data_IF_796847584762
#
_entry.id   IF_796847584762
#
_cell.length_a   1.000
_cell.length_b   1.000
_cell.length_c   1.000
_cell.angle_alpha   90.00
_cell.angle_beta   90.00
_cell.angle_gamma   90.00
#
_symmetry.space_group_name_H-M   'P 1'
#
loop_
_entity.id
_entity.type
_entity.pdbx_description
1 polymer ?
#
# COMPACT_ATOMS: atom_id res chain seq x y z
N UNK A 1 8.34 -2.84 16.39
CA UNK A 1 9.02 -3.32 15.30
C UNK A 1 9.89 -4.43 15.26
N UNK A 2 10.52 -4.90 16.38
CA UNK A 2 11.39 -6.10 16.54
C UNK A 2 10.34 -7.31 16.16
N UNK A 3 9.53 -7.77 16.68
CA UNK A 3 8.37 -8.52 16.24
C UNK A 3 7.85 -8.87 14.90
N UNK A 4 7.92 -8.03 14.28
CA UNK A 4 7.91 -7.78 12.53
C UNK A 4 8.96 -8.40 12.44
N UNK A 5 10.46 -8.00 12.43
CA UNK A 5 11.83 -8.20 12.33
C UNK A 5 11.92 -9.98 12.75
N UNK A 6 11.64 -10.39 13.70
CA UNK A 6 11.50 -11.62 14.32
C UNK A 6 10.57 -12.77 13.37
N UNK A 7 8.98 -12.29 13.07
CA UNK A 7 8.57 -13.18 11.96
C UNK A 7 8.52 -12.77 10.77
N UNK A 8 9.72 -12.16 10.36
CA UNK A 8 9.67 -12.44 8.71
C UNK A 8 11.10 -13.17 8.47
N UNK A 9 11.66 -13.70 9.64
CA UNK A 9 12.70 -14.26 9.43
C UNK A 9 14.07 -13.93 8.92
N UNK A 10 15.27 -14.56 8.48
CA UNK A 10 16.42 -14.07 7.58
C UNK A 10 16.27 -14.04 6.34
N UNK A 11 16.98 -13.12 5.79
CA UNK A 11 16.69 -12.93 4.31
C UNK A 11 17.66 -14.45 3.82
N UNK A 12 17.04 -15.11 2.79
CA UNK A 12 17.50 -15.90 2.01
C UNK A 12 19.13 -16.03 1.79
N UNK A 13 20.06 -14.89 1.42
CA UNK A 13 21.51 -14.67 1.52
C UNK A 13 22.02 -14.78 2.92
N UNK A 14 21.14 -14.80 3.91
CA UNK A 14 21.75 -14.61 5.32
C UNK A 14 21.62 -15.82 6.07
N UNK A 15 20.25 -16.65 5.77
CA UNK A 15 19.93 -17.36 6.77
C UNK A 15 20.40 -18.62 6.63
N UNK A 16 21.29 -19.22 7.90
CA UNK A 16 22.53 -20.51 7.99
C UNK A 16 23.49 -20.30 7.77
N UNK A 17 23.77 -18.55 7.87
CA UNK A 17 25.25 -18.13 8.01
C UNK A 17 25.14 -17.43 9.49
N UNK A 18 25.99 -18.43 10.10
CA UNK A 18 26.09 -18.22 11.70
C UNK A 18 26.39 -16.50 11.73
N UNK A 19 27.65 -15.88 10.86
CA UNK A 19 28.59 -14.98 10.83
C UNK A 19 27.73 -13.81 10.29
N UNK A 20 26.78 -14.18 9.36
CA UNK A 20 26.07 -13.23 8.45
C UNK A 20 24.50 -12.55 9.50
N UNK A 21 24.64 -13.69 10.27
CA UNK A 21 23.30 -13.98 11.14
C UNK A 21 23.18 -13.03 12.05
N UNK A 22 24.53 -12.79 12.82
CA UNK A 22 25.43 -11.91 14.01
C UNK A 22 25.54 -10.69 13.28
N UNK A 23 25.88 -10.65 12.31
CA UNK A 23 26.01 -9.09 11.70
C UNK A 23 24.91 -8.45 11.63
N UNK A 24 24.17 -9.10 10.64
CA UNK A 24 22.76 -8.28 10.98
C UNK A 24 21.89 -8.17 11.99
N UNK A 25 22.12 -9.15 13.34
CA UNK A 25 21.52 -8.52 14.81
C UNK A 25 22.01 -7.42 15.03
N UNK A 26 24.06 -7.24 14.96
CA UNK A 26 23.91 -6.00 15.54
C UNK A 26 24.04 -4.61 14.45
N UNK A 27 24.08 -5.18 13.22
CA UNK A 27 23.70 -3.84 12.76
C UNK A 27 22.15 -2.98 13.13
N UNK A 28 21.26 -4.28 13.44
CA UNK A 28 19.60 -3.74 13.74
C UNK A 28 19.83 -3.35 14.72
N UNK A 29 20.80 -3.44 15.93
CA UNK A 29 20.60 -2.94 16.91
C UNK A 29 21.15 -1.10 17.41
N UNK A 30 22.82 -0.99 15.91
CA UNK A 30 23.56 -0.15 15.49
C UNK A 30 22.76 0.77 14.66
N UNK A 31 21.70 0.76 14.19
CA UNK A 31 21.24 1.79 12.89
C UNK A 31 19.95 1.80 13.27
N UNK A 32 19.17 1.06 13.88
CA UNK A 32 17.69 1.27 14.63
C UNK A 32 17.59 0.95 15.95
N UNK A 33 18.43 0.92 17.01
CA UNK A 33 18.43 0.70 17.97
C UNK A 33 17.61 -0.65 18.73
N UNK A 34 17.29 -1.58 17.74
CA UNK A 34 16.30 -2.62 18.03
C UNK A 34 17.43 -3.75 18.04
N UNK A 35 16.95 -4.09 19.10
CA UNK A 35 17.54 -5.84 19.92
C UNK A 35 16.66 -6.68 19.36
N UNK A 36 17.37 -7.83 18.09
CA UNK A 36 16.74 -9.00 17.91
C UNK A 36 17.35 -9.89 18.50
N UNK A 37 16.61 -11.18 18.68
CA UNK A 37 16.88 -12.19 19.43
C UNK A 37 16.66 -13.19 18.14
N UNK A 38 18.13 -14.32 18.16
CA UNK A 38 18.72 -14.59 17.07
C UNK A 38 17.05 -15.99 17.09
N UNK A 39 16.76 -16.60 18.70
CA UNK A 39 15.94 -17.49 18.89
C UNK A 39 14.66 -17.50 18.21
N UNK A 40 14.13 -16.12 18.38
CA UNK A 40 12.71 -15.62 17.46
C UNK A 40 12.91 -15.70 16.26
N UNK A 41 13.96 -15.34 15.23
CA UNK A 41 13.97 -15.11 13.66
C UNK A 41 13.79 -16.81 13.28
N UNK A 42 11.87 -16.49 13.38
CA UNK A 42 11.25 -17.77 12.16
C UNK A 42 10.38 -16.86 11.37
N UNK A 43 10.05 -17.05 10.51
CA UNK A 43 9.42 -17.00 9.22
C UNK A 43 7.66 -17.48 9.74
N UNK A 44 7.03 -16.42 10.32
CA UNK A 44 5.79 -16.57 10.44
C UNK A 44 4.75 -15.52 9.92
N UNK A 45 3.89 -15.89 8.84
CA UNK A 45 3.29 -15.12 8.37
C UNK A 45 2.14 -14.17 9.12
N UNK A 46 1.24 -14.86 10.08
CA UNK A 46 0.38 -14.64 11.15
C UNK A 46 0.78 -13.63 11.71
N UNK A 47 1.98 -14.00 12.68
CA UNK A 47 2.46 -12.93 13.57
C UNK A 47 3.34 -11.07 13.17
N UNK A 48 4.06 -11.82 11.46
CA UNK A 48 4.08 -10.70 10.76
C UNK A 48 3.09 -9.81 10.55
N UNK A 49 1.87 -10.42 10.30
CA UNK A 49 0.69 -9.77 9.29
C UNK A 49 0.19 -8.73 10.59
N UNK A 50 0.29 -9.58 11.52
CA UNK A 50 0.04 -8.52 12.92
C UNK A 50 0.53 -7.38 13.42
N UNK A 51 1.66 -8.01 13.71
CA UNK A 51 2.70 -6.98 13.57
C UNK A 51 2.82 -5.84 12.78
N UNK A 52 2.84 -5.93 11.41
CA UNK A 52 2.74 -4.99 10.64
C UNK A 52 1.19 -4.09 10.57
N UNK A 53 0.28 -4.70 10.77
CA UNK A 53 -0.88 -3.91 11.30
C UNK A 53 -0.89 -2.99 12.06
N UNK A 54 -0.49 -3.68 13.33
CA UNK A 54 -0.24 -2.38 14.70
C UNK A 54 0.61 -1.42 14.52
N UNK A 55 2.07 -1.70 13.32
CA UNK A 55 3.21 -0.55 13.24
C UNK A 55 1.88 0.65 12.19
N UNK A 56 1.20 -0.22 11.13
CA UNK A 56 0.57 0.74 10.01
C UNK A 56 -0.27 1.60 11.05
N UNK A 57 -1.14 0.80 11.79
CA UNK A 57 -2.22 1.46 12.44
C UNK A 57 -2.01 2.53 13.52
N UNK A 58 -0.33 2.41 14.61
CA UNK A 58 -0.09 3.32 14.83
C UNK A 58 0.05 4.53 14.33
N UNK A 59 0.62 4.65 13.47
CA UNK A 59 1.03 5.70 12.50
C UNK A 59 -0.41 6.24 11.80
N UNK A 60 -1.37 5.44 11.69
CA UNK A 60 -2.51 6.14 10.96
C UNK A 60 -3.23 6.67 12.34
N UNK A 61 -3.15 6.72 13.80
CA UNK A 61 -3.53 7.00 14.50
C UNK A 61 -3.01 8.90 15.09
N UNK A 62 -1.52 8.69 14.75
CA UNK A 62 -0.84 10.13 14.59
C UNK A 62 -1.65 10.98 13.78
N UNK A 63 -2.57 10.42 12.23
CA UNK A 63 -2.52 11.06 11.27
C UNK A 63 -4.13 10.89 11.30
N UNK A 64 -5.23 10.63 12.60
CA UNK A 64 -6.45 11.04 12.59
C UNK A 64 -7.06 12.05 12.47
N UNK A 65 -7.84 12.25 11.64
CA UNK A 65 -9.26 13.43 11.52
C UNK A 65 -9.89 13.92 12.33
N UNK A 66 -9.45 14.77 13.44
CA UNK A 66 -9.82 14.87 14.69
C UNK A 66 -11.84 15.34 14.44
N UNK A 67 -11.77 15.93 13.12
CA UNK A 67 -12.96 16.95 12.73
C UNK A 67 -13.77 16.61 11.58
N UNK A 68 -15.19 16.97 11.39
CA UNK A 68 -15.87 16.94 10.21
C UNK A 68 -15.98 15.36 9.68
N UNK A 69 -15.97 14.36 10.60
CA UNK A 69 -16.50 12.84 9.71
C UNK A 69 -17.93 12.98 9.83
N UNK A 70 -18.45 12.66 8.44
CA UNK A 70 -19.80 12.93 7.94
C UNK A 70 -20.35 11.38 9.00
N UNK A 71 -21.17 11.79 9.53
CA UNK A 71 -22.37 11.02 10.48
C UNK A 71 -23.47 10.62 9.21
N UNK A 72 -24.13 9.17 9.82
CA UNK A 72 -25.17 8.63 8.55
C UNK A 72 -26.47 8.26 10.01
N UNK A 73 -27.50 8.64 9.71
CA UNK A 73 -28.35 8.37 10.63
C UNK A 73 -29.95 8.18 9.59
N UNK A 74 -30.20 6.92 9.74
CA UNK A 74 -31.68 6.21 9.06
C UNK A 74 -32.95 6.77 9.81
N UNK A 75 -33.90 7.12 9.31
CA UNK A 75 -35.31 7.57 9.73
C UNK A 75 -36.33 7.40 9.18
N UNK A 76 -37.33 6.73 9.83
CA UNK A 76 -38.97 7.09 9.34
C UNK A 76 -39.79 7.80 9.77
N UNK A 77 -38.90 8.67 10.45
CA UNK A 77 -40.28 10.10 11.65
C UNK A 77 -39.79 11.01 10.51
N UNK A 78 -40.43 11.28 10.45
CA UNK A 78 -40.25 12.76 9.83
C UNK A 78 -40.70 14.08 10.81
N UNK A 79 -40.85 13.55 12.37
CA UNK A 79 -40.48 14.65 13.37
C UNK A 79 -38.57 14.82 13.55
N UNK A 80 -38.17 13.26 13.72
CA UNK A 80 -36.99 12.87 13.95
C UNK A 80 -36.16 14.08 12.38
N UNK A 81 -36.57 13.89 11.44
CA UNK A 81 -36.27 14.55 10.36
C UNK A 81 -36.18 15.90 10.20
N UNK A 82 -36.57 16.71 10.72
CA UNK A 82 -37.60 18.37 10.61
C UNK A 82 -36.10 18.55 11.99
N UNK A 83 -36.16 17.92 13.28
CA UNK A 83 -34.77 18.28 13.98
C UNK A 83 -33.43 18.21 13.30
N UNK A 84 -33.09 17.06 12.71
CA UNK A 84 -31.59 17.16 12.09
C UNK A 84 -31.67 18.18 10.92
N UNK A 85 -32.77 18.89 10.44
CA UNK A 85 -32.60 19.51 9.47
C UNK A 85 -32.68 20.93 9.97
N UNK A 86 -33.30 21.23 11.19
CA UNK A 86 -33.51 22.54 11.58
C UNK A 86 -32.48 22.84 12.92
N UNK A 87 -31.70 21.97 13.31
CA UNK A 87 -30.10 22.03 13.67
C UNK A 87 -29.31 22.72 13.54
N UNK A 88 -29.32 23.85 14.19
CA UNK A 88 -28.06 25.21 13.45
C UNK A 88 -26.68 24.31 13.89
N UNK A 89 -26.55 23.31 14.83
CA UNK A 89 -25.80 23.04 15.05
C UNK A 89 -25.02 21.83 13.53
N UNK A 90 -25.62 21.25 13.54
CA UNK A 90 -25.59 20.09 12.29
C UNK A 90 -25.80 20.87 10.57
N UNK A 91 -25.06 20.34 10.26
CA UNK A 91 -24.55 20.50 8.20
C UNK A 91 -25.17 19.41 7.41
N UNK A 92 -26.61 19.79 7.16
CA UNK A 92 -27.20 18.34 6.33
C UNK A 92 -26.31 17.99 5.45
N UNK A 93 -25.76 17.68 4.98
CA UNK A 93 -24.82 17.34 3.92
C UNK A 93 -25.57 16.37 2.41
N UNK A 94 -26.80 15.61 2.90
CA UNK A 94 -27.31 14.68 2.32
C UNK A 94 -28.40 14.35 2.66
N UNK A 95 -29.58 14.15 2.06
CA UNK A 95 -31.26 13.19 2.48
C UNK A 95 -31.16 12.33 1.31
N UNK A 96 -30.87 11.23 1.13
CA UNK A 96 -31.67 10.03 0.16
C UNK A 96 -32.69 9.42 0.58
N UNK A 97 -33.93 9.32 0.01
CA UNK A 97 -34.53 8.00 0.33
C UNK A 97 -34.12 6.71 -0.54
N UNK A 98 -34.11 6.26 0.79
CA UNK A 98 -33.97 4.26 0.51
C UNK A 98 -35.07 3.78 -0.12
N UNK A 99 -36.32 3.99 0.96
CA UNK A 99 -37.81 3.54 0.24
C UNK A 99 -38.72 4.55 0.51
N UNK A 100 -39.81 3.86 0.25
CA UNK A 100 -40.96 5.15 0.47
C UNK A 100 -41.03 5.09 2.04
N UNK A 101 -40.71 6.56 2.04
CA UNK A 101 -41.06 6.99 3.92
C UNK A 101 -39.32 6.93 4.84
N UNK A 102 -38.56 5.89 4.59
CA UNK A 102 -37.67 5.91 4.98
C UNK A 102 -36.05 6.73 4.44
N UNK A 103 -35.39 7.57 5.00
CA UNK A 103 -34.20 8.06 4.63
C UNK A 103 -33.55 8.15 5.36
N UNK A 104 -32.56 8.44 4.32
CA UNK A 104 -31.09 8.20 5.09
C UNK A 104 -30.32 9.62 5.12
N UNK A 105 -30.13 9.95 6.25
CA UNK A 105 -29.56 11.44 6.67
C UNK A 105 -28.17 11.54 6.39
N UNK A 106 -27.41 12.30 5.68
CA UNK A 106 -25.89 12.38 6.09
C UNK A 106 -25.72 13.67 6.46
N UNK A 107 -25.01 13.93 7.61
CA UNK A 107 -24.66 15.20 8.35
C UNK A 107 -23.02 15.39 8.84
N UNK A 108 -22.71 16.61 9.24
CA UNK A 108 -21.76 17.02 9.85
C UNK A 108 -22.05 17.96 11.38
N UNK A 109 -21.72 17.59 12.16
CA UNK A 109 -21.90 18.71 13.57
C UNK A 109 -21.31 19.25 13.15
N UNK A 110 -21.09 20.71 12.90
CA UNK A 110 -20.29 22.09 13.12
C UNK A 110 -19.66 22.18 14.18
N UNK A 111 -18.37 22.51 14.67
CA UNK A 111 -17.42 22.73 15.67
C UNK A 111 -16.98 23.97 15.44
N UNK A 112 -17.13 24.74 16.23
CA UNK A 112 -16.26 26.51 16.55
C UNK A 112 -14.92 26.02 16.53
N UNK A 113 -14.65 25.25 17.68
CA UNK A 113 -13.36 24.85 17.84
C UNK A 113 -13.17 23.20 17.73
N UNK A 114 -11.90 22.94 17.54
CA UNK A 114 -11.54 21.40 16.77
C UNK A 114 -10.63 20.64 18.15
N UNK A 115 -11.31 20.19 18.87
CA UNK A 115 -10.10 19.61 19.99
C UNK A 115 -9.04 18.04 19.68
N UNK A 116 -7.98 18.55 19.39
CA UNK A 116 -7.15 17.42 18.86
C UNK A 116 -7.36 16.18 19.88
N UNK A 117 -7.46 14.69 19.31
CA UNK A 117 -7.80 13.64 19.88
C UNK A 117 -6.15 13.78 20.65
N UNK A 118 -6.47 13.37 21.97
CA UNK A 118 -4.95 12.90 22.61
C UNK A 118 -3.85 12.16 21.60
N UNK A 119 -4.01 11.37 21.13
CA UNK A 119 -3.48 10.49 20.57
C UNK A 119 -3.36 10.79 18.95
N UNK A 120 -3.29 11.83 18.79
CA UNK A 120 -3.49 12.49 17.11
C UNK A 120 -2.19 13.66 17.05
N UNK A 121 -1.20 13.04 16.24
CA UNK A 121 -0.11 14.36 15.84
C UNK A 121 0.36 14.65 14.57
N UNK A 122 -0.36 15.43 13.66
CA UNK A 122 -0.34 15.94 12.24
C UNK A 122 1.14 15.61 12.13
N UNK A 123 2.14 16.49 12.70
CA UNK A 123 3.37 16.85 12.58
C UNK A 123 4.34 15.58 12.48
N UNK A 124 3.86 14.82 12.96
CA UNK A 124 4.46 13.26 13.09
C UNK A 124 4.48 12.56 11.58
N UNK A 125 2.68 12.86 11.55
CA UNK A 125 2.44 12.31 10.14
C UNK A 125 2.82 12.80 9.10
N UNK A 126 2.83 14.31 9.07
CA UNK A 126 3.25 15.32 7.65
C UNK A 126 5.15 14.79 7.18
N UNK A 127 5.37 14.87 8.39
CA UNK A 127 7.49 14.38 8.59
C UNK A 127 7.57 13.33 8.04
N UNK A 128 6.80 11.71 8.42
CA UNK A 128 6.75 11.18 7.86
C UNK A 128 6.63 10.39 6.21
N UNK A 129 4.94 10.92 6.13
CA UNK A 129 4.94 11.11 4.88
C UNK A 129 5.57 11.62 3.67
N UNK A 130 6.49 12.87 4.04
CA UNK A 130 7.50 14.01 3.05
C UNK A 130 8.82 13.06 3.32
N UNK A 131 9.14 12.59 4.42
CA UNK A 131 10.41 11.86 4.45
C UNK A 131 10.54 10.25 3.22
N UNK A 132 9.02 10.00 3.55
CA UNK A 132 8.62 8.83 2.39
C UNK A 132 8.69 8.77 1.17
N UNK A 133 8.06 10.21 0.85
CA UNK A 133 8.64 10.52 -0.93
C UNK A 133 9.14 10.75 -1.20
N UNK A 134 10.12 11.86 -0.31
CA UNK A 134 11.37 12.28 -0.63
C UNK A 134 12.38 10.94 -1.11
N UNK A 135 12.49 10.05 -0.01
CA UNK A 135 13.20 8.79 -0.21
C UNK A 135 12.44 8.08 -1.97
N UNK A 136 11.47 7.67 -1.87
CA UNK A 136 11.06 7.43 -3.19
C UNK A 136 11.33 8.26 -4.26
N UNK A 137 10.79 9.11 -4.25
CA UNK A 137 11.77 10.46 -5.85
C UNK A 137 12.97 10.39 -5.58
N UNK A 138 14.34 10.07 -4.38
CA UNK A 138 15.62 10.25 -4.53
C UNK A 138 16.02 8.93 -5.37
N UNK A 139 15.25 7.58 -4.76
CA UNK A 139 15.03 6.20 -5.48
C UNK A 139 14.80 6.75 -7.67
N UNK A 140 13.47 7.22 -7.65
CA UNK A 140 13.06 7.62 -8.89
C UNK A 140 14.14 8.41 -10.10
N UNK A 141 15.05 9.20 -9.37
CA UNK A 141 15.28 9.78 -9.98
C UNK A 141 16.76 9.18 -10.35
N UNK A 142 17.18 8.23 -9.32
CA UNK A 142 18.37 7.21 -9.34
C UNK A 142 18.44 6.59 -10.72
N UNK A 143 16.89 5.62 -11.01
CA UNK A 143 16.51 4.87 -11.64
C UNK A 143 16.40 5.48 -13.36
N UNK A 144 15.97 7.46 -13.05
CA UNK A 144 15.83 8.00 -14.42
C UNK A 144 17.45 8.01 -15.05
N UNK A 145 18.23 8.75 -14.12
CA UNK A 145 19.83 9.40 -14.55
C UNK A 145 20.75 7.98 -14.54
N UNK A 146 20.49 6.97 -14.66
CA UNK A 146 21.22 5.71 -14.87
C UNK A 146 20.53 5.59 -16.52
N UNK A 147 21.69 5.16 -17.19
CA UNK A 147 21.89 4.96 -18.64
C UNK A 147 20.96 3.50 -19.18
N UNK A 148 19.88 3.23 -19.88
CA UNK A 148 19.64 1.81 -19.80
C UNK A 148 18.62 2.17 -19.23
N UNK A 149 18.50 2.79 -18.34
CA UNK A 149 16.91 2.60 -17.61
C UNK A 149 15.96 3.32 -17.89
N UNK A 150 14.30 2.96 -17.62
CA UNK A 150 13.53 3.25 -17.68
C UNK A 150 12.05 3.24 -16.17
N UNK A 151 11.52 4.37 -16.00
CA UNK A 151 10.77 3.93 -14.81
C UNK A 151 9.85 3.64 -15.31
N UNK A 152 8.78 2.86 -15.02
CA UNK A 152 7.28 2.34 -15.88
C UNK A 152 6.35 2.62 -14.75
N UNK A 153 6.51 2.49 -13.25
CA UNK A 153 5.55 3.38 -12.40
C UNK A 153 6.18 3.05 -11.03
N UNK A 154 5.36 3.99 -10.16
CA UNK A 154 5.49 4.24 -8.61
C UNK A 154 4.11 4.28 -7.99
N UNK A 155 4.19 3.65 -6.49
CA UNK A 155 3.06 3.94 -5.93
C UNK A 155 3.68 3.62 -4.55
N UNK A 156 3.50 4.50 -3.43
CA UNK A 156 3.35 4.71 -2.09
C UNK A 156 5.44 4.11 -1.77
N UNK A 157 5.39 3.23 -1.79
CA UNK A 157 7.02 2.64 -1.31
C UNK A 157 7.61 1.74 -2.27
N UNK A 158 7.00 2.00 -3.56
CA UNK A 158 7.56 0.95 -4.39
C UNK A 158 7.39 1.02 -5.84
N UNK A 159 8.57 0.95 -6.53
CA UNK A 159 8.96 1.26 -8.17
C UNK A 159 9.18 0.22 -8.87
N UNK A 160 8.23 0.36 -10.40
CA UNK A 160 8.90 -0.71 -11.15
C UNK A 160 9.59 0.23 -12.44
N UNK A 161 11.05 -0.50 -12.77
CA UNK A 161 11.88 0.06 -13.92
C UNK A 161 12.24 -0.86 -14.50
N UNK A 162 12.93 -0.86 -15.64
CA UNK A 162 13.40 -1.51 -16.63
C UNK A 162 15.00 -1.25 -16.76
N UNK A 163 16.21 -1.93 -16.58
CA UNK A 163 17.15 -1.90 -16.00
C UNK A 163 17.90 -2.89 -16.95
N UNK A 164 19.53 -2.83 -17.80
CA UNK A 164 19.99 -3.83 -18.10
C UNK A 164 20.62 -4.57 -17.35
N UNK A 165 21.11 -6.34 -17.37
CA UNK A 165 21.06 -7.12 -16.82
C UNK A 165 22.28 -6.71 -15.71
N UNK A 166 23.19 -6.11 -15.86
CA UNK A 166 24.61 -5.64 -15.09
C UNK A 166 24.31 -4.58 -14.06
N UNK A 167 23.16 -3.96 -14.59
CA UNK A 167 23.34 -2.05 -14.48
C UNK A 167 21.85 -2.42 -13.56
N UNK A 168 21.76 -2.74 -12.19
CA UNK A 168 20.51 -2.40 -11.27
C UNK A 168 21.06 -0.78 -10.55
N UNK A 169 20.04 -0.14 -10.77
CA UNK A 169 20.84 1.80 -10.23
C UNK A 169 20.20 1.86 -8.83
N UNK A 170 19.55 0.70 -8.07
CA UNK A 170 19.50 0.46 -6.79
C UNK A 170 19.85 0.15 -5.82
N UNK A 171 20.35 0.27 -4.99
CA UNK A 171 21.37 -0.47 -3.59
C UNK A 171 20.02 -1.71 -3.08
N UNK A 172 19.79 -3.05 -3.34
CA UNK A 172 18.77 -3.70 -2.45
C UNK A 172 19.62 -4.24 -1.07
N UNK A 173 18.75 -4.44 -0.52
CA UNK A 173 19.44 -4.95 1.05
C UNK A 173 18.33 -5.25 2.09
N UNK A 174 18.79 -6.09 3.08
CA UNK A 174 17.60 -6.66 4.00
C UNK A 174 17.07 -5.91 4.80
N UNK A 175 17.71 -4.78 5.63
CA UNK A 175 17.66 -3.95 6.58
C UNK A 175 16.14 -3.17 6.16
N UNK A 176 15.83 -1.95 7.78
CA UNK A 176 14.54 -1.70 7.77
C UNK A 176 14.90 -0.19 6.34
N UNK A 177 13.99 0.20 5.56
CA UNK A 177 14.02 1.45 4.92
C UNK A 177 15.09 1.13 3.59
N UNK A 178 15.19 -0.26 3.40
CA UNK A 178 16.13 -0.65 2.21
C UNK A 178 15.13 -1.50 1.28
N UNK A 179 15.77 -0.99 -0.51
CA UNK A 179 14.53 -1.45 -1.08
C UNK A 179 14.80 -3.14 -0.97
N UNK A 180 13.66 -3.64 -1.52
CA UNK A 180 14.14 -5.42 -1.81
C UNK A 180 12.98 -5.87 -2.80
N UNK A 181 13.86 -6.83 -3.50
CA UNK A 181 13.00 -7.23 -4.84
C UNK A 181 11.91 -8.20 -4.93
N UNK A 182 10.72 -7.72 -4.67
CA UNK A 182 9.31 -8.56 -4.69
C UNK A 182 9.14 -9.64 -5.09
N UNK A 183 9.97 -9.91 -6.53
CA UNK A 183 9.53 -11.18 -7.32
C UNK A 183 10.84 -11.74 -7.55
N UNK A 184 11.82 -12.35 -6.28
CA UNK A 184 13.30 -12.63 -6.75
C UNK A 184 13.23 -13.71 -7.59
N UNK A 185 12.70 -14.64 -7.75
CA UNK A 185 12.63 -15.94 -8.56
C UNK A 185 11.68 -15.92 -9.89
N UNK A 186 11.23 -14.89 -10.01
CA UNK A 186 10.54 -14.52 -11.19
C UNK A 186 11.39 -13.27 -12.21
N UNK A 187 11.09 -13.39 -13.64
CA UNK A 187 11.79 -11.70 -14.15
C UNK A 187 10.26 -11.45 -14.83
N UNK A 188 10.11 -10.15 -14.70
CA UNK A 188 9.09 -9.60 -15.41
C UNK A 188 9.30 -8.98 -17.01
N UNK A 189 8.50 -9.99 -17.58
CA UNK A 189 8.43 -10.06 -19.30
C UNK A 189 7.66 -8.77 -19.88
N UNK A 190 6.85 -8.31 -19.28
CA UNK A 190 6.16 -7.63 -19.71
C UNK A 190 5.46 -7.03 -18.62
N UNK A 191 5.10 -5.23 -18.92
CA UNK A 191 4.49 -4.68 -17.90
C UNK A 191 3.21 -4.04 -18.99
N UNK A 192 2.28 -3.87 -18.01
CA UNK A 192 1.10 -2.97 -18.78
C UNK A 192 0.41 -1.90 -17.84
N UNK A 193 -0.02 -0.84 -18.14
CA UNK A 193 0.03 0.46 -16.99
C UNK A 193 -1.40 0.89 -17.66
N UNK A 194 -2.68 1.01 -16.98
CA UNK A 194 -4.07 1.79 -17.22
C UNK A 194 -4.29 2.61 -16.51
N UNK A 195 -3.41 3.08 -15.51
CA UNK A 195 -3.07 4.34 -14.59
C UNK A 195 -2.41 4.08 -13.64
N UNK A 196 -2.89 4.74 -12.58
CA UNK A 196 -2.51 4.98 -11.06
C UNK A 196 -3.68 3.52 -10.52
N UNK A 197 -2.65 3.08 -9.68
CA UNK A 197 -2.98 1.82 -9.12
C UNK A 197 -3.93 0.46 -9.85
N UNK A 198 -3.49 0.73 -11.19
CA UNK A 198 -4.26 -0.06 -12.47
C UNK A 198 -2.66 -0.38 -13.07
N UNK A 199 -2.54 -1.85 -12.86
CA UNK A 199 -1.21 -2.22 -13.65
C UNK A 199 -1.79 -3.92 -13.87
N UNK A 200 -0.56 -4.70 -15.09
CA UNK A 200 -0.48 -5.83 -15.21
C UNK A 200 0.85 -6.38 -15.10
N UNK A 201 1.09 -7.83 -14.57
CA UNK A 201 2.34 -8.15 -14.66
C UNK A 201 2.61 -9.75 -15.59
N UNK A 202 3.30 -9.47 -16.16
CA UNK A 202 3.65 -11.14 -16.97
C UNK A 202 4.94 -11.44 -16.35
N UNK A 203 5.08 -12.50 -15.57
CA UNK A 203 6.13 -13.13 -14.94
C UNK A 203 6.61 -14.52 -15.66
N UNK A 204 7.50 -14.59 -15.61
CA UNK A 204 8.20 -15.68 -15.96
C UNK A 204 9.55 -16.17 -14.73
N UNK A 205 9.06 -17.38 -14.64
CA UNK A 205 10.39 -18.12 -13.72
C UNK A 205 11.57 -18.32 -14.22
N UNK A 206 12.34 -18.05 -13.63
CA UNK A 206 14.02 -17.63 -14.02
C UNK A 206 14.54 -19.27 -13.20
N UNK A 207 14.21 -20.02 -12.65
CA UNK A 207 14.65 -21.48 -13.19
C UNK A 207 13.57 -22.12 -13.62
N UNK A 208 12.71 -22.21 -14.36
CA UNK A 208 11.64 -22.70 -15.08
C UNK A 208 11.54 -21.65 -16.33
N UNK A 209 12.47 -21.49 -17.35
CA UNK A 209 12.24 -20.30 -18.60
C UNK A 209 10.99 -21.39 -19.57
N UNK A 210 10.59 -21.92 -19.55
CA UNK A 210 9.37 -23.01 -20.07
C UNK A 210 8.35 -23.10 -19.41
N UNK A 211 8.26 -22.95 -18.12
CA UNK A 211 7.04 -23.07 -17.60
C UNK A 211 6.27 -22.10 -18.02
N UNK A 212 4.57 -22.21 -18.61
CA UNK A 212 3.53 -21.38 -18.18
C UNK A 212 3.91 -19.97 -17.74
N UNK A 213 3.61 -18.81 -17.99
CA UNK A 213 3.82 -17.42 -17.41
C UNK A 213 2.65 -17.13 -16.25
N UNK A 214 3.18 -17.00 -15.37
CA UNK A 214 2.61 -16.29 -13.98
C UNK A 214 1.88 -14.58 -14.51
N UNK A 215 0.71 -14.66 -14.16
CA UNK A 215 0.11 -13.22 -14.33
C UNK A 215 -0.18 -12.20 -13.11
N UNK A 216 -0.35 -11.02 -12.89
CA UNK A 216 -0.51 -10.36 -11.77
C UNK A 216 -1.30 -9.55 -12.19
N UNK A 217 -2.39 -9.28 -11.77
CA UNK A 217 -3.05 -8.17 -12.17
C UNK A 217 -3.56 -7.52 -10.66
N UNK A 218 -3.34 -6.44 -10.51
CA UNK A 218 -3.66 -4.82 -10.08
C UNK A 218 -4.97 -3.91 -10.57
N UNK A 219 -6.12 -3.92 -9.82
CA UNK A 219 -6.92 -2.88 -10.40
C UNK A 219 -7.61 -2.68 -9.15
N UNK A 220 -7.54 -1.20 -8.45
CA UNK A 220 -7.66 -0.57 -7.61
C UNK A 220 -9.28 -0.67 -7.35
N UNK A 221 -10.39 -0.88 -6.77
CA UNK A 221 -11.86 -0.83 -6.70
C UNK A 221 -12.72 -1.81 -7.04
N UNK A 222 -11.88 -3.10 -7.50
CA UNK A 222 -12.48 -4.00 -7.76
C UNK A 222 -11.87 -5.40 -7.33
N UNK A 223 -12.51 -5.98 -6.66
CA UNK A 223 -12.32 -7.46 -6.00
C UNK A 223 -11.86 -8.30 -7.18
N UNK A 224 -10.72 -8.98 -7.79
CA UNK A 224 -10.93 -10.37 -8.67
C UNK A 224 -11.64 -11.30 -8.19
N UNK A 225 -12.40 -11.42 -8.06
CA UNK A 225 -13.47 -12.65 -7.58
C UNK A 225 -13.52 -13.62 -9.14
N UNK A 226 -13.86 -14.56 -8.83
CA UNK A 226 -14.57 -15.90 -10.33
C UNK A 226 -14.86 -14.60 -11.59
N UNK A 227 -16.06 -14.18 -11.09
CA UNK A 227 -17.38 -13.50 -11.92
C UNK A 227 -16.29 -12.21 -12.48
N UNK A 228 -15.46 -11.98 -12.09
CA UNK A 228 -14.88 -10.55 -12.79
C UNK A 228 -14.07 -11.21 -13.56
N UNK A 229 -13.36 -12.33 -13.29
CA UNK A 229 -11.77 -12.61 -14.02
C UNK A 229 -13.12 -13.90 -15.27
N UNK A 230 -13.93 -14.30 -14.92
CA UNK A 230 -14.53 -15.36 -16.13
C UNK A 230 -15.36 -14.92 -16.97
N UNK A 231 -16.76 -14.44 -15.92
CA UNK A 231 -18.00 -13.39 -16.49
C UNK A 231 -17.41 -12.43 -17.25
N UNK A 232 -16.69 -11.24 -16.22
CA UNK A 232 -16.31 -9.85 -16.95
C UNK A 232 -15.34 -10.00 -18.06
N UNK A 233 -14.71 -10.75 -17.83
CA UNK A 233 -13.15 -11.33 -18.72
C UNK A 233 -12.37 -10.33 -17.99
N UNK A 234 -12.10 -10.09 -16.67
CA UNK A 234 -10.78 -9.38 -16.86
C UNK A 234 -9.76 -9.94 -16.61
N UNK A 235 -8.85 -10.21 -17.70
CA UNK A 235 -7.80 -11.10 -17.26
C UNK A 235 -6.36 -10.52 -18.04
N UNK A 236 -5.42 -10.56 -16.98
CA UNK A 236 -3.93 -9.78 -18.57
C UNK A 236 -4.00 -9.39 -19.89
N UNK A 237 -4.58 -10.65 -20.46
CA UNK A 237 -4.67 -10.03 -22.14
C UNK A 237 -5.81 -8.70 -22.49
N UNK A 238 -7.15 -9.08 -21.66
CA UNK A 238 -7.62 -8.63 -22.03
C UNK A 238 -8.13 -6.85 -21.38
N UNK A 239 -6.89 -6.60 -20.36
CA UNK A 239 -6.97 -5.54 -19.40
C UNK A 239 -5.54 -5.00 -19.94
N UNK A 240 -4.31 -5.04 -21.01
CA UNK A 240 -3.61 -5.17 -22.26
C UNK A 240 -3.99 -4.15 -23.25
N UNK A 241 -5.18 -5.05 -23.85
CA UNK A 241 -5.95 -4.78 -25.11
C UNK A 241 -6.30 -3.60 -24.55
N UNK A 242 -7.39 -3.27 -23.47
CA UNK A 242 -7.92 -1.73 -22.92
C UNK A 242 -7.06 -0.79 -22.77
N UNK A 243 -5.92 -1.19 -21.57
CA UNK A 243 -5.23 -0.19 -21.71
C UNK A 243 -4.43 0.58 -22.93
N UNK A 244 -4.18 -0.28 -23.76
CA UNK A 244 -3.47 0.35 -24.94
C UNK A 244 -4.58 0.73 -25.83
N UNK A 245 -5.79 0.39 -25.94
CA UNK A 245 -6.74 1.21 -26.69
C UNK A 245 -6.77 2.92 -26.21
N UNK A 246 -6.98 3.07 -24.71
CA UNK A 246 -6.84 4.27 -23.97
C UNK A 246 -5.52 4.84 -24.14
N UNK A 247 -4.52 4.58 -24.34
CA UNK A 247 -3.15 5.32 -24.60
C UNK A 247 -3.14 5.71 -25.87
N UNK A 248 -3.42 5.18 -27.02
CA UNK A 248 -3.75 5.41 -28.35
C UNK A 248 -5.15 6.61 -29.00
N UNK A 249 -5.87 6.87 -28.06
CA UNK A 249 -6.98 8.05 -28.31
C UNK A 249 -6.09 9.08 -27.29
N UNK A 250 -5.11 9.42 -27.07
CA UNK A 250 -4.57 10.43 -26.04
C UNK A 250 -3.16 10.99 -27.30
#
# INVERSE_FOLDING_TARGET
>A
MAQKIHSSGFDSSIKGDEEKETKFINECKELFGINIDRSKMAVNKGKRTQSKLMLNNLWGRFSLRNFGLSQSFVTDDPAEFCEYKDDPSIDLSAVDELQPGVLLLRYVKKRDWIEEHDCSNVVVSLWTTSAARIHLLRAMQKVVRTSGCSLLYTDTDSLIFSHPEDVCPLQLGPHLGEFTDEYPAHAIIEFCCGGSKQYGLKLQRKDQPEAEPEYVLKVRGMTLNWDVIENQGLRYQTFKEKSAKIWKNW
#
